data_IF_043845980229
#
_entry.id   IF_043845980229
#
_cell.length_a   1.000
_cell.length_b   1.000
_cell.length_c   1.000
_cell.angle_alpha   90.00
_cell.angle_beta   90.00
_cell.angle_gamma   90.00
#
_symmetry.space_group_name_H-M   'P 1'
#
loop_
_entity.id
_entity.type
_entity.pdbx_description
1 polymer ?
#
# COMPACT_ATOMS: atom_id res chain seq x y z
N UNK A 1 4.30 -27.00 51.83
CA UNK A 1 2.81 -26.65 52.24
C UNK A 1 2.22 -25.75 52.48
N UNK A 2 1.79 -24.89 51.34
CA UNK A 2 0.33 -24.37 51.45
C UNK A 2 -0.19 -23.12 52.67
N UNK A 3 0.07 -21.87 52.41
CA UNK A 3 -1.04 -21.18 52.46
C UNK A 3 -1.23 -19.74 51.48
N UNK A 4 -1.57 -19.74 50.65
CA UNK A 4 -2.91 -18.95 50.19
C UNK A 4 -3.06 -17.88 51.32
N UNK A 5 -3.09 -16.83 50.52
CA UNK A 5 -3.67 -14.99 50.76
C UNK A 5 -4.92 -15.33 49.94
N UNK A 6 -5.74 -14.90 50.42
CA UNK A 6 -7.46 -14.43 49.87
C UNK A 6 -7.28 -12.55 49.82
N UNK A 7 -7.83 -12.17 48.12
CA UNK A 7 -8.31 -11.04 48.03
C UNK A 7 -9.38 -11.19 46.63
N UNK A 8 -10.48 -11.20 47.49
CA UNK A 8 -11.95 -11.29 46.60
C UNK A 8 -12.10 -10.27 45.48
N UNK A 9 -12.67 -10.39 44.19
CA UNK A 9 -13.66 -9.76 43.75
C UNK A 9 -14.23 -10.24 42.79
N UNK A 10 -15.48 -10.69 43.04
CA UNK A 10 -16.93 -11.26 42.04
C UNK A 10 -17.15 -10.15 41.27
N UNK A 11 -16.93 -10.15 40.24
CA UNK A 11 -18.53 -9.14 39.22
C UNK A 11 -19.07 -9.71 38.24
N UNK A 12 -19.76 -10.46 38.65
CA UNK A 12 -20.98 -11.44 37.84
C UNK A 12 -21.41 -10.45 36.58
N UNK A 13 -20.79 -10.28 35.31
CA UNK A 13 -21.43 -9.84 33.88
C UNK A 13 -22.21 -10.51 33.60
N UNK A 14 -23.82 -9.76 33.81
CA UNK A 14 -25.54 -10.00 33.57
C UNK A 14 -25.08 -9.48 32.67
N UNK A 15 -25.52 -10.25 31.62
CA UNK A 15 -25.60 -10.09 30.10
C UNK A 15 -27.71 -9.74 30.82
N UNK A 16 -27.90 -8.68 29.67
CA UNK A 16 -29.48 -8.63 29.64
C UNK A 16 -29.84 -8.31 28.73
N UNK A 17 -30.70 -9.27 27.80
CA UNK A 17 -31.69 -9.03 26.67
C UNK A 17 -32.61 -7.81 26.57
N UNK A 18 -32.39 -7.01 25.62
CA UNK A 18 -33.85 -6.52 25.58
C UNK A 18 -34.76 -6.48 24.89
N UNK A 19 -35.82 -6.78 25.66
CA UNK A 19 -37.52 -6.64 26.03
C UNK A 19 -38.19 -5.46 25.77
N UNK A 20 -38.52 -5.40 24.93
CA UNK A 20 -39.75 -4.08 24.69
C UNK A 20 -40.39 -3.71 26.34
N UNK A 21 -40.41 -2.30 26.19
CA UNK A 21 -41.82 -1.67 26.57
C UNK A 21 -41.76 -0.07 25.98
N UNK A 22 -42.30 0.36 25.17
CA UNK A 22 -42.53 1.47 24.85
C UNK A 22 -43.23 2.43 26.17
N UNK A 23 -43.29 3.59 27.09
CA UNK A 23 -43.86 4.70 27.27
C UNK A 23 -43.47 5.75 27.45
N UNK A 24 -44.16 6.99 27.45
CA UNK A 24 -43.76 8.36 27.66
C UNK A 24 -42.38 9.00 27.94
N UNK A 25 -41.90 9.79 27.17
CA UNK A 25 -41.22 11.31 27.47
C UNK A 25 -40.81 11.46 28.92
N UNK A 26 -39.59 11.11 28.38
CA UNK A 26 -38.44 11.95 29.27
C UNK A 26 -37.21 11.87 27.90
N UNK A 27 -36.55 12.77 27.65
CA UNK A 27 -35.07 12.41 27.30
C UNK A 27 -33.96 12.52 28.42
N UNK A 28 -33.26 11.69 28.71
CA UNK A 28 -31.77 11.58 29.30
C UNK A 28 -30.70 12.16 28.37
N UNK A 29 -30.25 12.83 28.43
CA UNK A 29 -28.68 13.34 27.55
C UNK A 29 -28.49 14.54 28.14
N UNK A 30 -27.58 14.53 28.93
CA UNK A 30 -26.62 15.75 29.70
C UNK A 30 -26.99 15.85 31.38
N UNK A 31 -25.58 15.06 31.51
CA UNK A 31 -24.73 15.03 32.74
C UNK A 31 -24.20 13.73 32.46
N UNK A 32 -23.91 13.62 32.28
CA UNK A 32 -23.14 12.37 32.61
C UNK A 32 -21.50 12.06 31.51
N UNK A 33 -21.25 13.38 30.75
CA UNK A 33 -20.53 13.92 29.84
C UNK A 33 -19.13 14.43 30.37
N UNK A 34 -19.34 15.17 31.84
CA UNK A 34 -18.52 15.84 32.32
C UNK A 34 -17.46 15.39 32.93
N UNK A 35 -17.04 14.48 32.81
CA UNK A 35 -16.27 13.93 33.59
C UNK A 35 -15.63 13.01 33.35
N UNK A 36 -14.85 13.05 32.02
CA UNK A 36 -13.92 12.37 31.29
C UNK A 36 -13.05 13.51 30.95
N UNK A 37 -11.66 13.62 31.79
CA UNK A 37 -10.95 14.44 31.96
C UNK A 37 -10.23 14.36 30.23
N UNK A 38 -9.95 15.42 29.66
CA UNK A 38 -9.15 15.60 28.75
C UNK A 38 -7.97 15.06 28.22
N UNK A 39 -7.41 14.55 29.18
CA UNK A 39 -5.69 13.94 29.13
C UNK A 39 -5.36 12.94 29.28
N UNK A 40 -6.40 12.37 29.27
CA UNK A 40 -5.97 10.09 29.56
C UNK A 40 -6.43 9.71 28.13
N UNK A 41 -6.44 9.96 27.19
CA UNK A 41 -6.25 9.14 25.85
C UNK A 41 -5.13 9.55 25.07
N UNK A 42 -3.85 8.24 24.46
CA UNK A 42 -3.07 8.58 24.15
C UNK A 42 -3.98 9.18 22.47
N UNK A 43 -2.74 9.82 21.35
CA UNK A 43 -3.58 11.18 20.48
C UNK A 43 -4.43 10.33 19.65
N UNK A 44 -5.83 10.72 20.07
CA UNK A 44 -6.80 10.14 19.04
C UNK A 44 -6.51 10.56 17.72
N UNK A 45 -6.25 9.35 17.07
CA UNK A 45 -5.49 9.46 15.31
C UNK A 45 -6.98 10.11 14.44
N UNK A 46 -6.18 11.13 14.34
CA UNK A 46 -6.84 11.98 13.40
C UNK A 46 -7.38 11.07 12.28
N UNK A 47 -8.88 10.64 12.24
CA UNK A 47 -9.65 10.06 11.15
C UNK A 47 -9.06 10.64 9.88
N UNK A 48 -8.42 9.94 8.85
CA UNK A 48 -8.53 10.54 6.84
C UNK A 48 -9.77 9.63 6.45
N UNK A 49 -9.90 10.58 5.61
CA UNK A 49 -11.75 10.60 4.45
C UNK A 49 -11.21 9.94 3.55
N UNK A 50 -11.59 8.81 3.11
CA UNK A 50 -10.90 7.90 1.94
C UNK A 50 -12.31 7.38 1.30
N UNK A 51 -11.89 7.87 -0.01
CA UNK A 51 -13.33 7.73 -1.12
C UNK A 51 -12.84 7.56 -2.68
N UNK A 52 -14.40 7.20 -3.21
CA UNK A 52 -14.41 6.25 -4.32
C UNK A 52 -14.58 4.89 -3.46
N UNK A 53 -15.51 3.99 -5.14
CA UNK A 53 -15.50 2.85 -5.04
C UNK A 53 -15.22 1.76 -4.70
N UNK A 54 -13.92 1.51 -5.88
CA UNK A 54 -13.42 0.63 -5.30
C UNK A 54 -11.99 0.48 -4.02
N UNK A 55 -11.56 1.72 -3.62
CA UNK A 55 -11.20 2.20 -2.81
C UNK A 55 -11.59 2.08 -1.20
N UNK A 56 -13.14 2.10 -1.17
CA UNK A 56 -13.65 2.05 -0.06
C UNK A 56 -14.08 0.15 0.14
N UNK A 57 -14.16 -0.02 -1.03
CA UNK A 57 -14.27 -1.88 -0.71
C UNK A 57 -13.25 -2.63 -0.49
N UNK A 58 -12.22 -2.30 -1.37
CA UNK A 58 -10.94 -3.28 -0.82
C UNK A 58 -10.53 -2.99 0.76
N UNK A 59 -10.90 -1.32 0.97
CA UNK A 59 -10.42 -1.23 2.72
C UNK A 59 -11.31 -2.03 3.63
N UNK A 60 -12.59 -2.00 3.06
CA UNK A 60 -13.35 -2.61 3.52
C UNK A 60 -12.43 -4.27 3.60
N UNK A 61 -12.81 -4.72 2.87
CA UNK A 61 -12.41 -6.24 2.51
C UNK A 61 -11.22 -6.86 3.71
N UNK A 62 -10.12 -5.88 3.29
CA UNK A 62 -8.52 -5.74 3.83
C UNK A 62 -8.52 -5.92 5.22
N UNK A 63 -9.17 -4.79 5.77
CA UNK A 63 -9.28 -4.50 7.02
C UNK A 63 -8.28 -4.34 7.99
N UNK A 64 -7.53 -3.80 7.00
CA UNK A 64 -5.77 -3.01 7.92
C UNK A 64 -6.71 -1.52 8.22
N UNK A 65 -7.32 -0.85 7.91
CA UNK A 65 -8.06 0.08 8.55
C UNK A 65 -9.25 0.15 9.39
N UNK A 66 -9.40 0.72 10.68
CA UNK A 66 -10.77 0.87 11.61
C UNK A 66 -11.12 1.63 10.41
N UNK A 67 -12.67 1.51 10.27
CA UNK A 67 -13.69 2.28 9.77
C UNK A 67 -14.64 3.18 10.94
N UNK A 68 -14.61 4.14 10.88
CA UNK A 68 -15.81 4.48 12.15
C UNK A 68 -16.80 4.87 11.56
N UNK A 69 -17.06 5.34 10.01
CA UNK A 69 -18.70 5.22 9.53
C UNK A 69 -18.41 5.45 7.87
N UNK A 70 -19.28 4.50 7.02
CA UNK A 70 -19.77 4.91 5.95
C UNK A 70 -20.42 6.32 5.47
N UNK A 71 -20.17 6.95 4.47
CA UNK A 71 -21.24 8.30 3.71
C UNK A 71 -21.06 7.38 1.93
N UNK A 72 -22.57 7.21 2.48
CA UNK A 72 -23.14 7.07 0.69
C UNK A 72 -23.90 7.69 0.19
N UNK A 73 -23.83 8.19 -0.65
CA UNK A 73 -24.70 8.98 -1.33
C UNK A 73 -26.04 8.32 -2.31
N UNK A 74 -27.43 8.65 -1.69
CA UNK A 74 -28.54 7.96 -2.03
C UNK A 74 -28.49 8.41 -3.72
N UNK A 75 -28.34 7.39 -4.52
CA UNK A 75 -28.00 7.30 -5.62
C UNK A 75 -29.85 7.74 -6.38
N UNK A 76 -30.12 8.64 -7.56
CA UNK A 76 -31.45 8.34 -8.17
C UNK A 76 -32.02 6.78 -8.91
N UNK A 77 -30.77 5.68 -9.03
CA UNK A 77 -31.53 4.93 -9.48
C UNK A 77 -31.54 3.60 -8.78
N UNK A 78 -31.20 4.00 -7.35
CA UNK A 78 -31.34 2.66 -6.07
C UNK A 78 -29.81 2.58 -5.88
N UNK A 79 -29.96 1.49 -5.64
CA UNK A 79 -28.39 0.69 -4.69
C UNK A 79 -28.32 -0.44 -5.62
N UNK A 80 -27.15 -0.50 -6.81
CA UNK A 80 -26.99 -1.51 -6.90
C UNK A 80 -25.14 -1.49 -7.73
N UNK A 81 -25.04 -2.95 -8.25
CA UNK A 81 -23.76 -3.32 -8.19
C UNK A 81 -22.60 -3.05 -6.82
N UNK A 82 -21.74 -2.38 -7.40
CA UNK A 82 -20.71 -2.33 -6.16
C UNK A 82 -20.83 -1.78 -5.06
N UNK A 83 -22.06 -0.84 -5.25
CA UNK A 83 -22.44 0.11 -3.76
C UNK A 83 -23.24 -0.70 -2.93
N UNK A 84 -24.10 -1.46 -3.87
CA UNK A 84 -24.98 -2.54 -2.93
C UNK A 84 -24.22 -3.46 -1.81
N UNK A 85 -23.27 -3.75 -2.58
CA UNK A 85 -21.95 -4.25 -2.19
C UNK A 85 -21.35 -3.77 -0.80
N UNK A 86 -20.38 -2.69 -1.14
CA UNK A 86 -20.29 -1.28 -0.16
C UNK A 86 -21.40 -2.03 1.28
N UNK A 87 -22.46 -1.69 0.59
CA UNK A 87 -23.58 -1.45 1.77
C UNK A 87 -23.64 -2.70 2.91
N UNK A 88 -23.65 -3.79 1.93
CA UNK A 88 -23.76 -5.14 2.84
C UNK A 88 -22.74 -5.26 3.41
N UNK A 89 -21.40 -5.23 2.93
CA UNK A 89 -20.14 -5.24 3.36
C UNK A 89 -20.24 -4.34 4.95
N UNK A 90 -20.63 -3.45 4.70
CA UNK A 90 -20.37 -2.33 5.89
C UNK A 90 -21.18 -3.03 7.25
N UNK A 91 -22.57 -2.95 6.64
CA UNK A 91 -23.73 -3.31 7.62
C UNK A 91 -23.59 -4.85 8.33
N UNK A 92 -22.89 -5.84 7.49
CA UNK A 92 -22.34 -7.06 7.93
C UNK A 92 -20.97 -7.16 9.32
N UNK A 93 -20.10 -5.51 9.02
CA UNK A 93 -19.60 -4.91 9.84
C UNK A 93 -20.13 -4.35 11.45
N UNK A 94 -21.18 -4.15 11.09
CA UNK A 94 -21.90 -3.23 12.10
C UNK A 94 -21.36 -1.79 12.01
N UNK A 95 -20.68 -1.12 10.39
CA UNK A 95 -20.17 -0.26 10.11
C UNK A 95 -21.58 1.04 10.40
N UNK A 96 -21.88 2.13 10.67
CA UNK A 96 -22.77 2.89 10.52
C UNK A 96 -22.74 3.50 9.27
N UNK A 97 -23.62 3.54 8.38
CA UNK A 97 -23.98 4.04 7.37
C UNK A 97 -25.15 5.33 7.12
N UNK A 98 -24.43 6.63 6.89
CA UNK A 98 -24.89 8.08 6.78
C UNK A 98 -24.90 8.43 5.17
N UNK A 99 -26.16 8.80 4.91
CA UNK A 99 -26.40 9.31 3.37
C UNK A 99 -26.72 10.84 3.15
N UNK A 100 -25.73 11.59 3.44
CA UNK A 100 -25.48 12.82 3.28
C UNK A 100 -25.61 13.63 1.74
N UNK A 101 -26.15 15.15 1.32
CA UNK A 101 -26.30 15.19 0.76
C UNK A 101 -24.74 15.33 -0.49
N UNK A 102 -25.25 15.20 -1.69
CA UNK A 102 -24.09 15.12 -2.48
C UNK A 102 -22.58 16.49 -2.33
N UNK A 103 -23.73 17.83 -2.34
CA UNK A 103 -22.52 19.02 -1.64
C UNK A 103 -21.53 18.91 -0.32
N UNK A 104 -22.82 18.44 0.23
CA UNK A 104 -22.21 17.81 1.91
C UNK A 104 -20.52 16.45 1.63
N UNK A 105 -21.16 15.98 0.76
CA UNK A 105 -19.95 14.84 0.33
C UNK A 105 -18.73 15.63 -0.18
N UNK A 106 -19.29 16.28 -1.29
CA UNK A 106 -17.74 17.13 -2.32
C UNK A 106 -17.14 18.23 -1.68
N UNK A 107 -17.52 18.51 -0.20
CA UNK A 107 -17.25 19.50 0.71
C UNK A 107 -15.78 18.76 1.51
N UNK A 108 -16.54 18.03 1.90
CA UNK A 108 -15.76 16.82 2.63
C UNK A 108 -14.74 15.83 2.31
N UNK A 109 -14.85 15.69 0.63
CA UNK A 109 -13.79 14.96 0.00
C UNK A 109 -12.70 15.93 -0.68
N UNK A 110 -12.98 17.49 -0.25
CA UNK A 110 -12.23 17.98 -0.81
C UNK A 110 -11.98 18.39 -2.31
N UNK A 111 -13.48 18.47 -2.79
CA UNK A 111 -14.27 18.48 -4.25
C UNK A 111 -13.54 17.18 -5.34
N UNK A 112 -12.95 16.31 -4.59
CA UNK A 112 -12.06 15.25 -5.33
C UNK A 112 -13.20 14.20 -5.91
N UNK A 113 -13.56 13.43 -6.92
CA UNK A 113 -13.83 12.58 -7.49
C UNK A 113 -14.55 11.59 -6.73
N UNK A 114 -15.18 11.27 -5.71
CA UNK A 114 -15.82 10.52 -4.76
C UNK A 114 -16.86 9.65 -5.04
N UNK A 115 -17.32 9.34 -6.63
CA UNK A 115 -18.15 8.57 -6.96
C UNK A 115 -19.59 8.57 -5.96
N UNK A 116 -19.44 9.40 -5.20
CA UNK A 116 -20.45 9.14 -4.33
C UNK A 116 -20.48 8.24 -3.09
N UNK A 117 -19.00 8.01 -2.58
CA UNK A 117 -19.04 7.33 -1.41
C UNK A 117 -17.23 7.89 -0.74
N UNK A 118 -17.79 7.93 0.26
CA UNK A 118 -16.45 8.32 1.32
C UNK A 118 -16.58 7.66 2.60
N UNK A 119 -15.67 7.38 3.27
CA UNK A 119 -15.07 6.49 4.73
C UNK A 119 -14.55 7.30 6.19
N UNK A 120 -14.31 7.59 6.85
CA UNK A 120 -13.54 7.97 7.57
C UNK A 120 -12.97 6.43 8.32
N UNK A 121 -11.99 7.03 8.63
CA UNK A 121 -10.93 6.16 8.42
C UNK A 121 -9.84 5.79 9.22
N UNK A 122 -9.54 4.77 9.99
CA UNK A 122 -7.53 5.46 10.79
C UNK A 122 -6.90 6.17 9.50
N UNK A 123 -5.57 6.43 9.61
CA UNK A 123 -4.64 6.42 8.37
C UNK A 123 -3.95 4.78 8.55
N UNK A 124 -3.84 4.91 7.04
CA UNK A 124 -2.92 3.44 7.01
C UNK A 124 -1.39 4.24 7.06
N UNK A 125 -0.64 2.93 7.14
CA UNK A 125 1.11 3.31 7.80
C UNK A 125 1.50 2.39 6.92
N UNK A 126 2.99 2.54 6.04
CA UNK A 126 3.85 1.24 5.88
C UNK A 126 4.78 0.45 7.01
N UNK A 127 4.60 -0.69 6.89
CA UNK A 127 5.22 -1.52 7.76
C UNK A 127 6.84 -1.37 8.07
N UNK A 128 7.43 -1.59 8.97
CA UNK A 128 8.93 -1.47 9.23
C UNK A 128 9.37 -2.69 8.31
N UNK A 129 10.66 -2.52 7.36
CA UNK A 129 11.34 -3.33 6.64
C UNK A 129 11.61 -3.92 7.33
N UNK A 130 11.90 -4.03 8.61
CA UNK A 130 12.72 -5.28 9.06
C UNK A 130 11.53 -6.62 9.35
N UNK A 131 10.37 -6.70 9.17
CA UNK A 131 9.55 -7.46 9.04
C UNK A 131 8.97 -7.34 7.69
N UNK A 132 10.01 -7.23 6.47
CA UNK A 132 9.78 -7.63 5.51
C UNK A 132 10.66 -8.69 4.97
N UNK A 133 11.69 -9.41 5.90
CA UNK A 133 12.10 -10.88 5.71
C UNK A 133 11.70 -11.68 6.51
N UNK A 134 10.70 -11.47 7.26
CA UNK A 134 10.10 -12.31 8.20
C UNK A 134 9.07 -13.16 7.23
N UNK A 135 8.49 -12.52 6.94
CA UNK A 135 7.03 -12.97 6.07
C UNK A 135 7.71 -13.60 4.56
N UNK A 136 8.22 -14.84 4.92
CA UNK A 136 9.09 -16.08 3.69
C UNK A 136 7.62 -15.88 2.83
N UNK A 137 7.65 -15.31 1.75
CA UNK A 137 6.93 -16.10 0.56
C UNK A 137 7.77 -17.13 0.13
N UNK A 138 7.39 -18.53 0.28
CA UNK A 138 7.94 -19.63 0.21
C UNK A 138 8.85 -19.61 -1.12
N UNK A 139 10.07 -20.36 -0.91
CA UNK A 139 11.02 -20.42 -1.94
C UNK A 139 10.55 -20.44 -3.23
N UNK A 140 10.08 -18.94 -3.74
CA UNK A 140 10.26 -18.93 -5.04
C UNK A 140 11.51 -18.58 -5.67
N UNK A 141 11.99 -19.44 -6.44
CA UNK A 141 13.54 -18.60 -6.78
C UNK A 141 13.63 -16.79 -7.13
N UNK A 142 12.32 -16.67 -8.32
CA UNK A 142 12.21 -14.91 -8.69
C UNK A 142 11.00 -13.92 -8.00
N UNK A 143 11.50 -13.90 -7.08
CA UNK A 143 11.03 -12.68 -6.18
C UNK A 143 10.97 -11.42 -6.66
N UNK A 144 10.19 -10.22 -6.65
CA UNK A 144 10.31 -8.91 -6.96
C UNK A 144 10.12 -8.15 -6.29
N UNK A 145 10.55 -7.24 -6.00
CA UNK A 145 10.54 -5.84 -5.21
C UNK A 145 10.54 -4.73 -5.79
N UNK A 146 9.15 -3.83 -5.64
CA UNK A 146 9.89 -2.58 -5.99
C UNK A 146 10.14 -1.30 -5.16
N UNK A 147 11.33 -0.74 -4.97
CA UNK A 147 11.58 0.11 -4.11
C UNK A 147 11.85 1.03 -4.57
N UNK A 148 10.80 2.49 -4.12
CA UNK A 148 10.29 3.46 -4.39
C UNK A 148 11.78 4.98 -3.37
N UNK A 149 12.60 5.25 -4.31
CA UNK A 149 13.03 6.39 -3.40
C UNK A 149 12.40 7.51 -4.26
N UNK A 150 11.80 8.60 -3.41
CA UNK A 150 11.59 9.99 -2.99
C UNK A 150 10.04 10.18 -4.03
N UNK A 151 9.40 9.43 -4.16
CA UNK A 151 8.55 9.87 -4.95
C UNK A 151 7.58 10.16 -4.09
N UNK A 152 7.33 12.00 -4.19
CA UNK A 152 6.39 12.88 -3.92
C UNK A 152 5.17 12.98 -4.15
N UNK A 153 4.67 12.71 -5.66
CA UNK A 153 3.31 12.97 -5.87
C UNK A 153 2.26 11.90 -5.32
N UNK A 154 1.12 12.13 -4.81
CA UNK A 154 -0.01 10.73 -4.49
C UNK A 154 -0.38 10.14 -5.53
N UNK A 155 -0.23 10.75 -6.85
CA UNK A 155 -0.98 10.12 -7.99
C UNK A 155 -0.03 9.48 -8.74
N UNK A 156 1.44 10.09 -9.15
CA UNK A 156 2.21 8.67 -9.30
C UNK A 156 2.72 7.53 -8.41
N UNK A 157 2.45 7.91 -7.25
CA UNK A 157 3.00 6.87 -5.87
C UNK A 157 1.34 5.74 -6.09
N UNK A 158 0.10 6.46 -6.16
CA UNK A 158 -1.17 5.44 -6.58
C UNK A 158 -0.64 4.65 -8.00
N UNK A 159 -0.25 4.89 -9.22
CA UNK A 159 -0.77 4.91 -10.13
C UNK A 159 0.53 3.82 -9.97
N UNK A 160 1.88 3.96 -9.78
CA UNK A 160 3.07 3.00 -9.71
C UNK A 160 2.20 1.75 -8.80
N UNK A 161 1.77 1.92 -7.71
CA UNK A 161 1.66 0.60 -6.71
C UNK A 161 0.05 -0.01 -7.56
N UNK A 162 -0.50 0.54 -8.13
CA UNK A 162 -1.58 -0.05 -8.97
C UNK A 162 -1.01 -1.17 -10.11
N UNK A 163 -0.04 -0.66 -10.69
CA UNK A 163 0.68 -1.45 -11.73
C UNK A 163 1.45 -2.24 -11.39
N UNK A 164 2.32 -2.21 -9.93
CA UNK A 164 2.81 -3.28 -8.97
C UNK A 164 2.44 -4.14 -8.71
N UNK A 165 1.06 -4.00 -8.44
CA UNK A 165 -0.01 -5.13 -7.61
C UNK A 165 -0.78 -5.87 -8.89
N UNK A 166 -0.68 -5.33 -10.24
CA UNK A 166 -1.29 -5.96 -11.15
C UNK A 166 -0.33 -6.46 -11.91
N UNK A 167 0.82 -6.68 -11.98
CA UNK A 167 2.05 -7.32 -12.33
C UNK A 167 2.68 -7.77 -11.57
N UNK A 168 2.16 -8.63 -10.38
CA UNK A 168 2.51 -9.12 -9.33
C UNK A 168 3.88 -8.96 -8.81
N UNK A 169 4.29 -7.56 -8.33
CA UNK A 169 4.85 -7.67 -7.39
C UNK A 169 4.75 -7.90 -5.78
N UNK A 170 5.91 -8.42 -5.35
CA UNK A 170 5.68 -8.82 -4.39
C UNK A 170 5.62 -8.28 -3.32
N UNK A 171 6.40 -7.23 -2.88
CA UNK A 171 6.63 -6.20 -1.94
C UNK A 171 7.11 -4.72 -2.61
N UNK A 172 6.53 -3.63 -2.17
CA UNK A 172 6.56 -2.04 -2.32
C UNK A 172 7.64 -1.84 -1.23
N UNK A 173 8.86 -1.48 -1.50
CA UNK A 173 9.57 -0.48 -0.18
C UNK A 173 9.65 0.81 -0.37
N UNK A 174 9.72 1.70 0.55
CA UNK A 174 9.69 3.26 -0.20
C UNK A 174 10.64 3.92 1.06
N UNK A 175 11.80 5.25 0.89
CA UNK A 175 12.19 5.40 1.93
C UNK A 175 11.24 6.49 2.99
N UNK A 176 11.28 5.74 4.47
CA UNK A 176 10.71 6.92 4.95
C UNK A 176 10.87 8.65 4.95
N UNK A 177 11.81 9.01 4.79
CA UNK A 177 12.13 10.20 4.67
C UNK A 177 12.23 10.96 2.65
N UNK A 178 11.65 11.91 2.47
CA UNK A 178 11.05 12.57 1.19
C UNK A 178 9.66 11.43 0.28
N UNK A 179 9.20 10.75 1.19
CA UNK A 179 8.36 10.16 0.14
C UNK A 179 6.82 10.13 0.31
N UNK A 180 6.38 10.77 -0.50
CA UNK A 180 4.71 10.68 -0.07
C UNK A 180 4.17 10.01 0.68
N UNK A 181 3.36 10.07 1.97
CA UNK A 181 2.46 9.23 2.29
C UNK A 181 1.47 8.49 1.99
N UNK A 182 0.84 7.27 2.72
CA UNK A 182 -0.51 6.59 2.17
C UNK A 182 -1.43 7.09 2.18
N UNK A 183 -1.94 8.20 1.88
CA UNK A 183 -2.93 9.17 1.32
C UNK A 183 -4.00 8.42 1.05
N UNK A 184 -5.01 8.97 1.34
CA UNK A 184 -6.61 8.48 0.91
C UNK A 184 -6.78 8.69 -0.98
N UNK A 185 -5.82 10.12 -1.06
CA UNK A 185 -5.76 10.33 -2.52
C UNK A 185 -4.40 8.89 -3.33
N UNK A 186 -3.57 8.88 -2.78
CA UNK A 186 -2.96 7.42 -3.48
C UNK A 186 -3.82 6.12 -4.00
N UNK A 187 -4.48 6.19 -1.91
CA UNK A 187 -5.72 5.01 -2.80
C UNK A 187 -6.72 5.22 -3.82
N UNK A 188 -6.76 6.50 -3.75
CA UNK A 188 -7.67 6.27 -5.01
C UNK A 188 -6.85 6.50 -6.21
N UNK A 189 -6.55 7.04 -6.41
CA UNK A 189 -5.04 7.09 -8.05
C UNK A 189 -5.15 5.43 -7.83
N UNK A 190 -4.66 4.68 -7.14
CA UNK A 190 -4.42 3.01 -7.20
C UNK A 190 -5.29 1.93 -6.92
N UNK A 191 -6.86 2.87 -7.41
CA UNK A 191 -7.62 2.26 -7.81
C UNK A 191 -8.24 1.30 -6.19
N UNK A 192 -7.50 1.47 -5.21
CA UNK A 192 -7.46 0.74 -3.80
C UNK A 192 -6.43 -0.51 -3.91
N UNK A 193 -5.35 -0.67 -4.97
CA UNK A 193 -4.50 -1.84 -4.78
C UNK A 193 -3.66 -1.37 -3.05
N UNK A 194 -3.39 0.08 -3.21
CA UNK A 194 -2.88 0.49 -2.00
C UNK A 194 -3.51 -0.37 -0.58
N UNK A 195 -4.97 -0.53 -0.73
CA UNK A 195 -5.10 -0.82 0.34
C UNK A 195 -5.29 -2.33 0.66
N UNK A 196 -5.10 -3.43 -0.32
CA UNK A 196 -4.60 -4.56 -0.32
C UNK A 196 -3.42 -5.18 -0.33
N UNK A 197 -2.37 -4.19 -0.78
CA UNK A 197 -0.75 -4.46 -0.73
C UNK A 197 0.43 -4.04 0.69
N UNK A 198 0.85 -4.69 0.70
CA UNK A 198 2.13 -4.67 1.76
C UNK A 198 3.09 -3.90 1.15
N UNK A 199 3.46 -2.56 2.20
CA UNK A 199 3.70 -1.78 1.81
C UNK A 199 5.07 -1.54 2.89
N UNK A 200 6.55 -1.40 3.03
CA UNK A 200 7.59 -1.63 3.66
C UNK A 200 8.25 -0.21 3.62
N UNK A 201 8.78 0.25 4.91
CA UNK A 201 9.82 1.71 5.00
C UNK A 201 10.34 1.51 5.45
N UNK A 202 12.16 2.11 5.07
CA UNK A 202 13.19 1.82 5.17
C UNK A 202 13.93 3.95 5.67
N UNK A 203 14.37 3.29 7.30
CA UNK A 203 15.41 4.77 7.24
C UNK A 203 16.40 4.89 6.69
N UNK A 204 16.68 3.66 6.44
CA UNK A 204 18.49 3.91 5.35
C UNK A 204 18.19 2.38 4.37
N UNK A 205 18.24 3.51 3.36
CA UNK A 205 17.49 2.57 2.06
C UNK A 205 18.89 2.41 1.35
N UNK A 206 19.98 2.87 1.21
CA UNK A 206 21.68 2.35 0.80
C UNK A 206 21.82 1.35 1.44
N UNK A 207 21.84 1.10 3.08
CA UNK A 207 22.05 -0.11 3.86
C UNK A 207 21.50 -1.18 3.36
N UNK A 208 19.67 -1.33 3.33
CA UNK A 208 18.92 -2.16 2.73
C UNK A 208 19.49 -2.80 1.49
N UNK A 209 19.23 -2.02 0.80
CA UNK A 209 20.13 -2.52 -0.81
C UNK A 209 21.28 -3.01 -1.12
N UNK A 210 22.09 -2.82 0.28
CA UNK A 210 23.47 -3.43 0.16
C UNK A 210 23.39 -4.57 1.00
N UNK A 211 22.52 -4.92 2.10
CA UNK A 211 21.77 -5.95 2.60
C UNK A 211 21.37 -7.05 1.91
N UNK A 212 20.69 -6.46 1.29
CA UNK A 212 19.42 -7.76 0.05
C UNK A 212 20.79 -7.89 -0.57
N UNK A 213 21.83 -7.35 -1.44
CA UNK A 213 22.97 -7.43 -2.25
C UNK A 213 23.18 -8.56 -1.61
N UNK A 214 24.08 -8.81 -1.06
CA UNK A 214 24.47 -9.40 -0.19
C UNK A 214 24.27 -11.14 0.44
N UNK A 215 22.63 -11.34 0.48
CA UNK A 215 21.88 -11.83 0.69
C UNK A 215 21.80 -12.94 -0.94
N UNK A 216 22.19 -12.23 -1.64
CA UNK A 216 22.10 -12.53 -3.26
C UNK A 216 20.52 -12.27 -3.99
N UNK A 217 20.33 -11.15 -3.39
CA UNK A 217 19.15 -10.47 -4.21
C UNK A 217 20.18 -9.89 -6.03
N UNK A 218 19.70 -9.23 -6.84
CA UNK A 218 19.88 -7.72 -7.70
C UNK A 218 19.47 -7.23 -7.31
N UNK A 219 20.04 -6.23 -7.36
CA UNK A 219 19.57 -4.50 -7.14
C UNK A 219 19.73 -4.26 -8.86
N UNK A 220 18.61 -3.66 -8.74
CA UNK A 220 18.89 -2.96 -10.28
C UNK A 220 17.78 -1.97 -10.25
N UNK A 221 18.82 -0.75 -10.40
CA UNK A 221 18.26 0.12 -10.42
C UNK A 221 17.79 1.09 -11.89
N UNK A 222 17.07 1.99 -12.06
CA UNK A 222 16.31 2.32 -13.04
C UNK A 222 17.17 3.80 -13.48
N UNK A 223 17.39 4.25 -15.18
CA UNK A 223 17.88 5.49 -15.27
C UNK A 223 17.05 6.06 -16.52
N UNK A 224 16.74 6.91 -16.81
CA UNK A 224 16.44 7.78 -17.80
C UNK A 224 17.16 7.24 -19.22
N UNK A 225 17.62 8.04 -20.60
CA UNK A 225 18.10 7.93 -21.46
C UNK A 225 19.08 7.87 -21.42
N UNK A 226 20.61 7.46 -21.19
CA UNK A 226 21.79 7.73 -21.34
C UNK A 226 22.40 9.37 -22.30
N UNK A 227 22.43 10.26 -21.38
CA UNK A 227 22.95 10.50 -22.12
C UNK A 227 24.43 10.78 -22.82
N UNK A 228 25.27 11.36 -23.75
CA UNK A 228 26.89 11.50 -23.54
C UNK A 228 27.55 11.57 -22.19
N UNK A 229 27.06 12.07 -21.35
CA UNK A 229 27.29 12.38 -19.75
C UNK A 229 27.19 11.52 -19.22
N UNK A 230 26.27 10.61 -18.99
CA UNK A 230 25.85 9.34 -18.05
C UNK A 230 27.03 8.50 -18.51
N UNK A 231 27.20 8.38 -19.45
CA UNK A 231 28.49 7.17 -20.04
C UNK A 231 29.63 7.01 -20.05
N UNK A 232 29.96 8.41 -19.11
CA UNK A 232 31.50 8.52 -18.94
C UNK A 232 32.36 8.07 -17.46
N UNK A 233 30.72 8.53 -16.91
CA UNK A 233 30.98 8.70 -15.72
C UNK A 233 30.44 7.04 -14.35
N UNK A 234 29.83 6.31 -14.99
CA UNK A 234 29.46 5.16 -14.01
C UNK A 234 30.25 3.57 -14.63
N UNK A 235 30.61 3.31 -13.35
CA UNK A 235 31.44 2.21 -13.31
C UNK A 235 30.09 0.72 -13.43
N UNK A 236 28.60 1.32 -13.44
CA UNK A 236 27.68 0.28 -12.88
C UNK A 236 27.25 0.36 -14.48
N UNK A 237 26.92 -1.22 -15.08
CA UNK A 237 26.32 -1.24 -16.83
C UNK A 237 25.33 -1.08 -16.71
N UNK A 238 25.04 -0.52 -17.85
CA UNK A 238 23.61 -0.11 -18.21
C UNK A 238 22.59 -0.93 -19.42
N UNK A 239 21.69 -1.77 -19.10
CA UNK A 239 21.07 -2.58 -19.99
C UNK A 239 19.72 -2.15 -20.23
N UNK A 240 19.36 -2.52 -21.68
CA UNK A 240 17.81 -2.12 -21.98
C UNK A 240 16.90 -3.05 -20.99
N UNK A 241 15.87 -2.38 -21.11
CA UNK A 241 14.43 -3.43 -20.47
C UNK A 241 14.65 -4.65 -21.02
N UNK A 242 14.52 -4.71 -22.34
CA UNK A 242 13.97 -5.54 -23.08
C UNK A 242 15.13 -7.07 -23.42
N UNK A 243 16.60 -6.70 -23.03
CA UNK A 243 17.38 -7.87 -23.08
C UNK A 243 17.56 -8.05 -21.48
N UNK A 244 16.96 -7.75 -20.63
CA UNK A 244 17.21 -8.14 -18.77
C UNK A 244 16.55 -9.67 -18.77
N UNK A 245 17.42 -10.84 -18.63
CA UNK A 245 16.93 -12.16 -17.92
C UNK A 245 16.61 -12.12 -16.48
N UNK A 246 15.66 -12.33 -16.03
CA UNK A 246 15.20 -12.09 -14.22
C UNK A 246 15.41 -13.36 -14.66
N UNK A 247 16.15 -14.04 -13.61
CA UNK A 247 16.49 -15.40 -13.28
C UNK A 247 16.74 -15.18 -11.82
N UNK A 248 17.03 -14.23 -10.99
CA UNK A 248 16.83 -14.61 -9.14
C UNK A 248 16.13 -13.56 -8.26
N UNK A 249 15.81 -13.39 -7.68
CA UNK A 249 15.16 -12.28 -6.58
C UNK A 249 15.86 -10.86 -6.66
N UNK A 250 15.13 -10.34 -7.35
CA UNK A 250 15.41 -8.69 -7.67
C UNK A 250 14.52 -7.50 -7.45
N UNK A 251 15.30 -6.95 -6.62
CA UNK A 251 14.91 -5.25 -6.33
C UNK A 251 15.35 -4.62 -7.02
N UNK A 252 13.99 -3.85 -8.08
CA UNK A 252 13.53 -2.71 -9.22
C UNK A 252 13.29 -1.49 -8.12
N UNK A 253 14.91 -0.71 -8.45
CA UNK A 253 14.55 0.26 -7.49
C UNK A 253 14.48 2.37 -8.38
N UNK A 254 13.52 2.37 -7.99
CA UNK A 254 12.71 3.64 -9.23
C UNK A 254 13.37 4.90 -8.41
N UNK A 255 13.80 6.27 -9.06
CA UNK A 255 14.32 7.54 -8.47
C UNK A 255 13.23 8.24 -8.65
N UNK A 256 13.29 9.31 -7.90
CA UNK A 256 12.81 10.43 -7.91
C UNK A 256 12.33 11.06 -9.12
N UNK A 257 10.81 11.66 -9.19
CA UNK A 257 10.32 12.00 -11.03
C UNK A 257 11.35 13.26 -11.33
N UNK A 258 12.10 13.81 -10.81
CA UNK A 258 13.21 14.92 -10.84
C UNK A 258 14.57 14.54 -10.91
N UNK A 259 15.27 14.21 -9.66
CA UNK A 259 16.44 14.21 -9.87
C UNK A 259 16.51 11.99 -10.13
N UNK A 260 15.81 11.85 -10.24
CA UNK A 260 16.64 10.21 -10.40
C UNK A 260 16.77 9.48 -9.32
N UNK A 261 17.11 8.82 -9.31
CA UNK A 261 18.35 7.64 -8.33
C UNK A 261 19.54 9.08 -7.62
N UNK A 262 19.39 8.64 -6.03
CA UNK A 262 20.33 9.36 -5.60
C UNK A 262 21.59 8.87 -5.72
N UNK A 263 22.83 9.78 -5.50
CA UNK A 263 24.01 9.09 -5.41
C UNK A 263 24.78 7.85 -4.98
N UNK A 264 24.23 7.71 -3.87
CA UNK A 264 24.25 6.34 -2.04
C UNK A 264 23.16 4.96 -3.55
N UNK A 265 21.99 5.81 -3.45
CA UNK A 265 21.00 4.59 -4.01
C UNK A 265 21.95 3.83 -4.97
N UNK A 266 22.27 5.10 -6.41
CA UNK A 266 22.58 4.49 -7.31
C UNK A 266 24.18 3.54 -7.18
N UNK A 267 25.02 4.25 -6.44
CA UNK A 267 26.16 3.31 -6.04
C UNK A 267 26.07 1.80 -5.52
N UNK A 268 24.81 1.47 -5.21
CA UNK A 268 24.10 0.59 -4.78
C UNK A 268 23.80 -0.57 -5.26
N UNK A 269 23.60 -0.05 -6.62
CA UNK A 269 22.77 -0.69 -7.41
C UNK A 269 23.86 -1.46 -8.98
N UNK A 270 23.43 -3.45 -8.37
CA UNK A 270 24.76 -3.85 -9.48
C UNK A 270 24.27 -3.58 -11.12
N UNK A 271 23.21 -3.21 -11.76
CA UNK A 271 22.54 -2.65 -13.02
C UNK A 271 21.54 -1.90 -12.87
N UNK A 272 21.87 -1.20 -14.43
CA UNK A 272 20.76 0.26 -14.13
C UNK A 272 20.31 -0.40 -15.60
N UNK A 273 18.93 -0.40 -15.53
CA UNK A 273 17.88 -0.59 -16.36
C UNK A 273 17.23 0.72 -17.36
N UNK A 274 17.26 0.53 -18.45
CA UNK A 274 16.56 1.90 -19.06
C UNK A 274 15.46 1.48 -20.54
N UNK A 275 14.90 2.48 -20.52
CA UNK A 275 13.39 2.50 -21.66
C UNK A 275 14.41 2.98 -22.74
N UNK A 276 14.50 2.40 -23.81
CA UNK A 276 14.95 3.04 -24.97
C UNK A 276 14.36 3.47 -25.80
N UNK A 277 14.21 5.27 -25.86
CA UNK A 277 13.53 5.84 -27.16
C UNK A 277 13.38 5.15 -28.33
N UNK A 278 12.60 5.20 -29.00
CA UNK A 278 12.47 4.62 -30.67
C UNK A 278 12.41 5.96 -31.27
N UNK A 279 12.50 6.97 -31.01
CA UNK A 279 13.25 8.45 -31.83
C UNK A 279 14.01 8.97 -30.98
N UNK A 280 14.83 10.02 -31.95
CA UNK A 280 15.38 10.69 -31.43
C UNK A 280 14.69 12.23 -30.92
N UNK A 281 14.87 12.18 -29.25
CA UNK A 281 14.51 13.09 -28.17
C UNK A 281 15.20 14.58 -28.63
N UNK A 282 14.24 15.44 -28.21
CA UNK A 282 15.00 17.10 -28.39
C UNK A 282 15.57 17.17 -27.31
N UNK A 283 16.51 18.23 -27.01
CA UNK A 283 16.93 18.40 -25.58
C UNK A 283 16.30 19.01 -24.67
N UNK A 284 16.02 18.09 -23.29
CA UNK A 284 14.82 18.02 -22.18
C UNK A 284 14.26 17.61 -21.67
N UNK A 285 13.67 16.27 -23.29
CA UNK A 285 13.19 15.63 -22.73
C UNK A 285 13.58 14.15 -22.73
N UNK A 286 14.06 13.64 -21.67
CA UNK A 286 15.07 12.78 -21.62
C UNK A 286 14.52 11.34 -20.72
N UNK A 287 13.07 11.65 -20.06
CA UNK A 287 12.40 10.68 -18.97
C UNK A 287 11.12 10.00 -19.44
N UNK A 288 10.45 9.29 -19.28
CA UNK A 288 8.66 9.12 -18.76
C UNK A 288 8.40 9.51 -17.21
N UNK A 289 7.40 9.46 -17.45
CA UNK A 289 6.36 9.70 -16.22
C UNK A 289 7.12 8.70 -15.38
N UNK A 290 7.25 8.39 -14.12
CA UNK A 290 7.83 7.90 -13.35
C UNK A 290 6.67 5.88 -13.31
N UNK A 291 5.32 6.53 -13.50
CA UNK A 291 4.16 5.88 -13.34
C UNK A 291 4.36 5.01 -14.43
N UNK A 292 4.34 5.41 -16.29
CA UNK A 292 4.62 4.94 -17.05
C UNK A 292 5.78 3.98 -17.43
N UNK A 293 6.84 4.48 -16.55
CA UNK A 293 8.54 3.92 -16.92
C UNK A 293 8.22 2.59 -15.98
N UNK A 294 7.49 3.02 -14.87
CA UNK A 294 7.54 1.26 -13.68
C UNK A 294 6.44 0.74 -14.81
N UNK A 295 5.16 0.63 -15.23
CA UNK A 295 4.70 -0.09 -16.05
C UNK A 295 5.56 -0.97 -16.76
N UNK A 296 6.14 -0.11 -17.94
CA UNK A 296 6.82 -0.77 -18.92
C UNK A 296 7.94 -1.45 -18.67
N UNK A 297 8.64 -1.24 -17.65
CA UNK A 297 9.66 -2.15 -16.40
C UNK A 297 9.05 -3.28 -16.17
N UNK A 298 8.00 -2.96 -15.18
CA UNK A 298 7.62 -4.65 -14.75
C UNK A 298 6.89 -5.46 -15.45
N UNK A 299 6.36 -4.43 -16.66
CA UNK A 299 5.64 -5.71 -17.60
C UNK A 299 7.00 -6.59 -18.54
N UNK A 300 8.33 -5.76 -18.82
CA UNK A 300 9.31 -6.16 -19.65
C UNK A 300 9.68 -7.36 -18.78
N UNK A 301 10.16 -6.94 -17.54
CA UNK A 301 10.54 -7.71 -16.29
C UNK A 301 9.83 -9.41 -16.47
N UNK A 302 8.62 -9.04 -16.48
CA UNK A 302 7.66 -10.76 -16.17
C UNK A 302 7.60 -11.12 -17.16
N UNK A 303 7.85 -10.74 -18.37
CA UNK A 303 8.30 -11.35 -19.51
C UNK A 303 9.24 -12.15 -19.75
N UNK A 304 10.38 -11.55 -19.30
CA UNK A 304 11.66 -12.35 -19.41
C UNK A 304 12.18 -13.23 -18.54
N UNK A 305 10.92 -13.74 -17.35
CA UNK A 305 11.37 -14.80 -16.40
C UNK A 305 11.48 -16.07 -16.66
N UNK A 306 12.86 -16.14 -16.30
CA UNK A 306 13.26 -17.58 -17.00
C UNK A 306 12.89 -18.59 -16.11
N UNK A 307 12.46 -20.43 -17.12
CA UNK A 307 11.61 -20.74 -16.59
C UNK A 307 12.68 -21.82 -16.10
N UNK A 308 12.36 -21.66 -15.03
CA UNK A 308 13.15 -22.96 -13.81
C UNK A 308 12.92 -24.35 -13.88
N UNK A 309 12.91 -25.21 -14.86
CA UNK A 309 12.14 -27.06 -14.56
C UNK A 309 12.15 -27.17 -13.16
N UNK A 310 10.45 -27.41 -12.46
CA UNK A 310 10.32 -27.87 -11.42
C UNK A 310 10.79 -29.43 -11.24
N UNK A 311 12.04 -29.17 -9.97
CA UNK A 311 12.66 -30.64 -9.89
C UNK A 311 11.29 -31.25 -9.34
N UNK A 312 11.16 -32.87 -9.96
CA UNK A 312 9.87 -33.02 -9.62
C UNK A 312 10.10 -34.14 -8.18
N UNK A 313 9.65 -33.67 -6.93
CA UNK A 313 9.90 -33.88 -5.69
C UNK A 313 9.10 -34.89 -5.70
N UNK A 314 9.45 -36.09 -5.76
CA UNK A 314 8.35 -36.99 -5.36
C UNK A 314 8.96 -39.06 -5.88
N UNK A 315 10.53 -38.77 -5.59
CA UNK A 315 10.14 -40.41 -5.55
C UNK A 315 12.00 -41.34 -4.87
N UNK A 316 11.64 -40.85 -3.21
CA UNK A 316 12.56 -41.18 -2.83
C UNK A 316 11.96 -41.91 -1.28
N UNK A 317 11.32 -42.95 -1.57
CA UNK A 317 10.38 -43.67 -0.49
C UNK A 317 9.76 -44.69 -0.90
N UNK A 318 10.53 -45.99 -1.37
CA UNK A 318 10.19 -46.92 -1.21
C UNK A 318 11.52 -47.88 -1.45
N UNK A 319 11.80 -48.11 -0.37
CA UNK A 319 12.94 -49.20 -0.02
C UNK A 319 13.78 -49.23 1.67
N UNK A 320 12.59 -49.62 2.36
CA UNK A 320 13.16 -49.84 3.86
C UNK A 320 11.94 -51.16 4.13
#
# INVERSE_FOLDING_TARGET
>A
MRRLWTIGCFSRLIARHFSSVARRGERPGGEELSRLLLDDLAPAQRLERLFGLSPCLLALRAARRRVARLLLQAGKAGLQGERAELLRVAEARGIPVLRPRRQKLDALCGYQVHQGVCMEVSPLRPRPCDEAADTSSGDDPQQLWLVLEGLQDPRNLGAVMRSAHFLGVDRVITSRRNSCPLTPVVSKASAGAMEVMDVFATPDLPGFLQAKAQQGWLVVGTVGCPGPEISQSSKVPITSCLEFVWDRPTLLVLGSEGSGLSQEVFASCQLLLTILPRRHLPPGLESLNVSVATGILLHSICSQKKVFPVQERGQLLQDS
#
